data_IF_750502629446
#
_entry.id   IF_750502629446
#
_cell.length_a   1.000
_cell.length_b   1.000
_cell.length_c   1.000
_cell.angle_alpha   90.00
_cell.angle_beta   90.00
_cell.angle_gamma   90.00
#
_symmetry.space_group_name_H-M   'P 1'
#
loop_
_entity.id
_entity.type
_entity.pdbx_description
1 polymer ?
#
# COMPACT_ATOMS: atom_id res chain seq x y z
N UNK A 1 -1.30 10.01 4.33
CA UNK A 1 -1.76 9.16 2.97
C UNK A 1 -0.25 8.38 2.81
N UNK A 2 -0.92 6.71 2.95
CA UNK A 2 0.18 5.88 2.61
C UNK A 2 1.45 6.04 1.81
N UNK A 3 0.34 6.10 0.55
CA UNK A 3 1.70 6.20 -0.51
C UNK A 3 2.17 7.26 -0.47
N UNK A 4 2.15 8.72 -0.49
CA UNK A 4 3.07 9.91 0.01
C UNK A 4 3.97 9.43 0.28
N UNK A 5 3.50 9.20 1.74
CA UNK A 5 4.46 8.70 2.70
C UNK A 5 5.71 7.83 1.98
N UNK A 6 5.16 6.64 1.63
CA UNK A 6 6.67 5.80 0.57
C UNK A 6 7.19 6.25 -0.17
N UNK A 7 6.71 7.51 -0.85
CA UNK A 7 7.47 8.38 -2.14
C UNK A 7 9.11 8.94 -0.80
N UNK A 8 8.25 9.51 0.40
CA UNK A 8 9.55 10.46 0.89
C UNK A 8 10.41 9.21 1.64
N UNK A 9 10.10 7.80 1.94
CA UNK A 9 11.13 6.83 2.60
C UNK A 9 11.55 6.69 1.05
N UNK A 10 10.92 6.18 0.01
CA UNK A 10 11.99 6.22 -1.15
C UNK A 10 13.38 7.29 -1.52
N UNK A 11 13.06 8.78 -1.42
CA UNK A 11 13.46 10.13 -1.70
C UNK A 11 14.85 9.59 -0.24
N UNK A 12 14.20 9.88 0.56
CA UNK A 12 15.71 8.92 1.70
C UNK A 12 16.52 8.23 1.51
N UNK A 13 15.92 7.09 1.34
CA UNK A 13 16.58 5.83 1.32
C UNK A 13 17.30 5.35 -0.17
N UNK A 14 17.13 5.66 -1.24
CA UNK A 14 17.30 5.68 -2.29
C UNK A 14 18.18 6.54 -2.57
N UNK A 15 17.65 8.01 -2.71
CA UNK A 15 18.56 8.96 -3.13
C UNK A 15 19.17 10.11 -1.90
N UNK A 16 19.13 9.61 -1.06
CA UNK A 16 19.70 10.07 0.21
C UNK A 16 18.93 11.76 0.68
N UNK A 17 18.09 11.50 0.24
CA UNK A 17 17.11 13.24 0.13
C UNK A 17 16.79 13.98 1.37
N UNK A 18 17.41 14.00 2.51
CA UNK A 18 16.32 14.39 3.74
C UNK A 18 14.86 14.84 3.56
N UNK A 19 13.88 14.45 4.00
CA UNK A 19 12.37 14.47 3.89
C UNK A 19 11.73 15.40 4.16
N UNK A 20 12.84 16.37 4.91
CA UNK A 20 12.83 17.80 5.31
C UNK A 20 12.51 19.23 3.61
N UNK A 21 13.20 18.08 2.86
CA UNK A 21 13.40 18.90 1.60
C UNK A 21 12.60 18.53 0.92
N UNK A 22 12.00 17.53 0.75
CA UNK A 22 10.52 17.24 -0.23
C UNK A 22 9.50 17.86 0.35
N UNK A 23 8.91 18.04 -0.73
CA UNK A 23 7.39 18.27 -1.26
C UNK A 23 6.30 17.67 -1.41
N UNK A 24 5.51 16.80 -0.41
CA UNK A 24 4.42 16.02 -0.59
C UNK A 24 3.73 17.02 -1.31
N UNK A 25 2.88 16.94 -2.51
CA UNK A 25 1.53 17.13 -2.77
C UNK A 25 0.83 16.44 -3.58
N UNK A 26 -0.48 15.97 -2.99
CA UNK A 26 -1.73 15.72 -3.31
C UNK A 26 -2.47 16.24 -4.50
N UNK A 27 -2.20 16.68 -5.83
CA UNK A 27 -2.59 17.17 -6.94
C UNK A 27 -3.52 16.35 -7.52
N UNK A 28 -5.12 16.99 -7.11
CA UNK A 28 -6.19 16.49 -8.12
C UNK A 28 -5.76 16.75 -9.40
N UNK A 29 -6.30 16.22 -10.88
CA UNK A 29 -6.78 16.87 -11.68
C UNK A 29 -7.97 17.51 -12.56
N UNK A 30 -8.78 16.80 -12.02
CA UNK A 30 -10.00 16.99 -11.83
C UNK A 30 -10.79 18.17 -11.47
N UNK A 31 -10.74 18.22 -10.16
CA UNK A 31 -10.51 19.02 -9.00
C UNK A 31 -9.09 20.13 -8.87
N UNK A 32 -9.03 21.61 -9.51
CA UNK A 32 -8.03 21.74 -9.59
C UNK A 32 -7.25 22.31 -8.44
N UNK A 33 -7.28 21.40 -7.27
CA UNK A 33 -6.97 21.08 -6.05
C UNK A 33 -6.25 20.40 -5.77
N UNK A 34 -4.99 21.43 -5.05
CA UNK A 34 -3.24 21.04 -4.60
C UNK A 34 -3.64 20.77 -3.05
N UNK A 35 -3.34 20.04 -2.36
CA UNK A 35 -3.11 19.82 -0.62
C UNK A 35 -1.60 19.11 -0.56
N UNK A 36 -1.15 19.94 0.38
CA UNK A 36 0.20 19.89 0.43
C UNK A 36 0.10 18.74 1.88
N UNK A 37 0.99 17.89 1.90
CA UNK A 37 0.62 16.99 3.38
C UNK A 37 2.58 17.35 3.90
N UNK A 38 2.55 17.50 4.59
CA UNK A 38 3.39 17.68 6.04
C UNK A 38 4.15 16.21 6.47
N UNK A 39 5.44 15.99 6.63
CA UNK A 39 5.62 14.63 7.28
C UNK A 39 7.03 15.10 8.12
N UNK A 40 7.36 14.44 9.16
CA UNK A 40 8.35 14.09 9.88
C UNK A 40 8.81 12.90 10.06
N UNK A 41 10.16 12.65 10.73
CA UNK A 41 10.25 11.26 11.36
C UNK A 41 9.29 10.20 11.87
N UNK A 42 8.11 10.65 12.72
CA UNK A 42 7.72 9.77 13.47
C UNK A 42 6.73 9.33 12.42
N UNK A 43 6.40 9.87 11.44
CA UNK A 43 5.36 9.76 10.17
C UNK A 43 5.73 8.73 9.45
N UNK A 44 7.38 9.46 9.09
CA UNK A 44 8.04 8.43 8.21
C UNK A 44 8.44 6.70 9.18
N UNK A 45 8.63 6.67 9.94
CA UNK A 45 8.45 5.32 10.60
C UNK A 45 7.88 4.81 11.00
N UNK A 46 6.94 4.93 10.94
CA UNK A 46 4.95 4.65 11.22
C UNK A 46 4.32 4.18 9.72
N UNK A 47 5.42 4.25 8.61
CA UNK A 47 4.99 4.00 7.46
C UNK A 47 5.93 3.07 7.13
N UNK A 48 7.03 3.25 7.53
CA UNK A 48 8.48 1.70 7.55
C UNK A 48 7.90 0.63 8.47
N UNK A 49 6.86 1.10 9.05
CA UNK A 49 6.12 0.00 10.04
C UNK A 49 5.45 -0.63 9.02
N UNK A 50 4.23 -0.08 8.68
CA UNK A 50 3.38 -0.51 8.28
C UNK A 50 3.38 -1.03 6.96
N UNK A 51 4.63 -0.58 6.55
CA UNK A 51 5.61 -1.59 5.16
C UNK A 51 5.46 -2.82 5.89
N UNK A 52 6.78 -3.02 6.54
CA UNK A 52 7.02 -4.54 7.50
C UNK A 52 6.20 -5.49 7.93
N UNK A 53 4.94 -4.84 8.21
CA UNK A 53 3.72 -5.51 8.78
C UNK A 53 3.22 -5.77 7.76
N UNK A 54 2.86 -4.80 6.43
CA UNK A 54 2.41 -5.51 5.23
C UNK A 54 2.69 -5.98 4.32
N UNK A 55 4.43 -6.47 4.16
CA UNK A 55 5.28 -7.18 3.44
C UNK A 55 5.05 -8.44 4.22
N UNK A 56 5.09 -8.47 5.66
CA UNK A 56 5.10 -9.94 6.24
C UNK A 56 3.93 -10.89 5.83
N UNK A 57 3.18 -10.27 6.26
CA UNK A 57 1.45 -10.45 6.35
C UNK A 57 1.56 -11.10 5.03
N UNK A 58 1.77 -10.53 3.79
CA UNK A 58 1.62 -10.76 2.40
C UNK A 58 2.64 -12.24 2.55
N UNK A 59 3.54 -12.18 2.86
CA UNK A 59 4.64 -13.22 2.92
C UNK A 59 3.79 -15.05 3.75
N UNK A 60 3.14 -14.27 4.64
CA UNK A 60 2.36 -15.12 5.62
C UNK A 60 1.48 -16.20 4.78
N UNK A 61 0.47 -15.33 3.50
CA UNK A 61 -0.21 -16.53 2.53
C UNK A 61 0.84 -17.42 1.42
N UNK A 62 1.91 -16.94 1.27
CA UNK A 62 2.36 -17.98 0.57
C UNK A 62 2.88 -19.49 1.31
N UNK A 63 2.86 -20.53 0.29
CA UNK A 63 2.70 -21.66 0.56
C UNK A 63 4.39 -21.93 0.28
N UNK A 64 5.15 -21.23 -0.16
CA UNK A 64 6.65 -21.07 -0.62
C UNK A 64 6.86 -19.70 -0.56
N UNK A 65 7.31 -18.91 0.03
CA UNK A 65 7.63 -17.56 0.22
C UNK A 65 8.47 -17.10 -0.42
N UNK A 66 9.90 -18.09 -0.90
CA UNK A 66 11.09 -18.13 -1.69
C UNK A 66 10.98 -18.20 -2.74
N UNK A 67 10.21 -19.07 -3.37
CA UNK A 67 10.15 -19.42 -4.40
C UNK A 67 8.60 -18.29 -5.08
N UNK A 68 8.28 -17.68 -4.06
CA UNK A 68 7.13 -17.39 -4.99
C UNK A 68 6.04 -17.92 -5.08
N UNK A 69 5.49 -18.98 -4.24
CA UNK A 69 4.08 -20.24 -4.65
C UNK A 69 2.90 -19.62 -3.84
N UNK A 70 2.01 -19.45 -4.36
CA UNK A 70 0.74 -19.21 -3.46
C UNK A 70 -0.11 -20.79 -4.16
N UNK A 71 -0.77 -20.69 -3.08
CA UNK A 71 -2.48 -21.62 -2.94
C UNK A 71 -3.68 -20.04 -2.98
N UNK A 72 -4.59 -20.87 -4.04
CA UNK A 72 -5.72 -20.12 -3.86
C UNK A 72 -6.73 -20.14 -2.26
N UNK A 73 -6.58 -21.53 -1.89
CA UNK A 73 -7.06 -21.26 -1.26
C UNK A 73 -6.72 -20.68 0.44
N UNK A 74 -5.57 -20.58 0.48
CA UNK A 74 -4.82 -20.04 1.60
C UNK A 74 -5.30 -18.23 1.78
N UNK A 75 -5.76 -17.79 0.50
CA UNK A 75 -5.90 -16.47 0.63
C UNK A 75 -7.64 -16.15 1.58
N UNK A 76 -7.49 -15.83 2.09
CA UNK A 76 -8.93 -15.34 2.92
C UNK A 76 -9.81 -14.51 2.09
N UNK A 77 -11.43 -14.64 1.72
CA UNK A 77 -11.89 -13.92 1.08
C UNK A 77 -12.83 -12.47 1.88
N UNK A 78 -13.16 -11.58 1.58
CA UNK A 78 -13.18 -10.75 2.58
C UNK A 78 -15.23 -10.94 3.03
N UNK A 79 -15.51 -10.84 4.19
CA UNK A 79 -16.76 -10.64 4.25
C UNK A 79 -17.39 -9.56 3.97
N UNK A 80 -17.28 -8.30 3.84
CA UNK A 80 -17.85 -7.05 3.17
C UNK A 80 -18.06 -7.15 1.68
N UNK A 81 -19.33 -7.92 1.31
CA UNK A 81 -19.91 -8.28 0.10
C UNK A 81 -19.92 -6.84 -0.78
N UNK A 82 -20.21 -6.16 -0.64
CA UNK A 82 -20.47 -4.76 -0.98
C UNK A 82 -19.00 -3.96 -1.91
N UNK A 83 -18.07 -4.22 -1.10
CA UNK A 83 -16.65 -3.84 -1.50
C UNK A 83 -16.25 -5.14 -3.29
N UNK A 84 -17.12 -6.30 -2.94
CA UNK A 84 -17.04 -6.56 -4.84
C UNK A 84 -17.72 -6.47 -5.64
N UNK A 85 -18.57 -5.47 -5.55
CA UNK A 85 -18.99 -4.95 -6.88
C UNK A 85 -18.10 -4.19 -7.27
N UNK A 86 -16.84 -3.68 -6.76
CA UNK A 86 -15.92 -2.68 -7.70
C UNK A 86 -14.89 -3.54 -8.11
N UNK A 87 -14.74 -4.45 -6.94
CA UNK A 87 -13.76 -5.73 -7.30
C UNK A 87 -13.15 -5.79 -8.84
N UNK A 88 -12.20 -5.50 -9.01
CA UNK A 88 -11.30 -6.54 -10.39
C UNK A 88 -11.12 -7.62 -10.14
N UNK A 89 -11.22 -8.52 -8.86
CA UNK A 89 -10.78 -9.77 -9.29
C UNK A 89 -12.45 -10.72 -8.42
N UNK A 90 -13.34 -10.18 -8.70
CA UNK A 90 -14.77 -10.91 -7.94
C UNK A 90 -14.37 -12.01 -8.74
N UNK A 91 -14.12 -12.01 -10.19
CA UNK A 91 -14.62 -12.96 -10.83
C UNK A 91 -13.95 -14.55 -10.71
N UNK A 92 -12.70 -14.34 -9.84
CA UNK A 92 -11.82 -15.26 -9.78
C UNK A 92 -12.14 -15.44 -7.72
N UNK A 93 -12.43 -14.67 -7.21
CA UNK A 93 -12.20 -14.74 -5.83
C UNK A 93 -13.67 -15.23 -5.67
N UNK A 94 -15.28 -14.74 -6.16
CA UNK A 94 -16.18 -15.35 -5.94
C UNK A 94 -17.07 -15.58 -7.10
N UNK A 95 -16.91 -16.04 -8.15
CA UNK A 95 -17.94 -16.53 -9.29
C UNK A 95 -18.99 -16.70 -9.34
N UNK A 96 -19.71 -17.02 -8.06
CA UNK A 96 -21.22 -17.30 -7.50
C UNK A 96 -21.65 -16.09 -6.96
N UNK A 97 -21.10 -15.17 -6.84
CA UNK A 97 -21.95 -13.64 -6.58
C UNK A 97 -21.55 -12.92 -8.07
#
# INVERSE_FOLDING_TARGET
AFQLGCYALYAQEMLGVEPAKVDLLEANLREPTVAPLRWDEARLEAIREQLRLSIRSMRAYLADAAANVARIDDFERTEEIRICRWCNFRSVCRPDL
#
